data_IF_593454861296
#
_entry.id   IF_593454861296
#
_cell.length_a   1.000
_cell.length_b   1.000
_cell.length_c   1.000
_cell.angle_alpha   90.00
_cell.angle_beta   90.00
_cell.angle_gamma   90.00
#
_symmetry.space_group_name_H-M   'P 1'
#
loop_
_entity.id
_entity.type
_entity.pdbx_description
1 polymer ?
#
# COMPACT_ATOMS: atom_id res chain seq x y z
N UNK A 1 -8.10 48.86 8.71
CA UNK A 1 -8.38 46.82 8.82
C UNK A 1 -8.88 46.67 7.15
N UNK A 2 -7.86 45.74 6.95
CA UNK A 2 -8.12 44.92 6.00
C UNK A 2 -8.90 43.39 6.21
N UNK A 3 -10.51 43.63 5.53
CA UNK A 3 -11.07 42.47 6.06
C UNK A 3 -10.85 41.80 4.76
N UNK A 4 -9.97 40.67 4.65
CA UNK A 4 -9.88 39.61 3.70
C UNK A 4 -10.63 38.60 3.59
N UNK A 5 -12.09 39.23 3.42
CA UNK A 5 -13.92 38.15 3.42
C UNK A 5 -13.68 36.92 2.45
N UNK A 6 -12.29 36.63 1.86
CA UNK A 6 -12.73 35.62 0.81
C UNK A 6 -11.44 34.60 1.02
N UNK A 7 -11.70 33.77 1.94
CA UNK A 7 -10.39 32.68 2.36
C UNK A 7 -10.35 31.85 0.74
N UNK A 8 -9.89 31.88 -0.20
CA UNK A 8 -10.07 30.88 -1.37
C UNK A 8 -10.07 29.66 -0.81
N UNK A 9 -11.02 28.76 -0.75
CA UNK A 9 -11.13 27.50 -1.06
C UNK A 9 -10.25 26.43 -1.65
N UNK A 10 -8.85 26.16 -1.17
CA UNK A 10 -8.18 25.49 -2.07
C UNK A 10 -8.18 24.05 -1.70
N UNK A 11 -8.90 23.44 -2.67
CA UNK A 11 -9.67 22.21 -2.75
C UNK A 11 -7.71 20.97 -2.84
N UNK A 12 -7.19 21.13 -1.76
CA UNK A 12 -5.88 20.60 -2.31
C UNK A 12 -6.16 18.97 -2.13
N UNK A 13 -5.63 18.36 -2.83
CA UNK A 13 -5.31 16.68 -3.07
C UNK A 13 -4.19 16.11 -2.64
N UNK A 14 -4.02 14.96 -2.27
CA UNK A 14 -2.68 13.89 -2.35
C UNK A 14 -2.59 13.34 -3.09
N UNK A 15 -1.53 13.02 -3.69
CA UNK A 15 -1.51 11.39 -4.42
C UNK A 15 -0.20 11.13 -3.98
N UNK A 16 0.06 10.06 -3.84
CA UNK A 16 1.26 9.47 -3.13
C UNK A 16 2.36 8.46 -3.94
N UNK A 17 3.02 7.66 -4.09
CA UNK A 17 3.99 6.88 -4.45
C UNK A 17 4.73 6.15 -3.23
N UNK A 18 4.41 4.80 -3.19
CA UNK A 18 5.06 4.39 -1.97
C UNK A 18 6.04 2.95 -2.14
N UNK A 19 6.67 2.81 -2.91
CA UNK A 19 7.75 1.30 -2.68
C UNK A 19 7.17 0.38 -1.62
N UNK A 20 6.62 -1.03 -1.06
CA UNK A 20 6.61 -1.52 -0.28
C UNK A 20 7.31 -2.38 0.54
N UNK A 21 8.98 -2.52 -0.68
CA UNK A 21 9.63 -3.41 -0.02
C UNK A 21 9.36 -4.62 -0.28
N UNK A 22 8.92 -5.61 -1.13
CA UNK A 22 8.16 -6.61 -1.21
C UNK A 22 6.82 -7.28 -0.33
N UNK A 23 5.84 -6.78 -0.44
CA UNK A 23 5.12 -7.22 0.51
C UNK A 23 4.38 -8.80 0.17
N UNK A 24 5.03 -9.78 0.83
CA UNK A 24 4.74 -11.45 0.08
C UNK A 24 3.51 -11.82 0.66
N UNK A 25 2.87 -12.91 0.14
CA UNK A 25 2.28 -13.68 0.60
C UNK A 25 2.83 -14.78 1.81
N UNK A 26 1.96 -15.27 2.31
CA UNK A 26 2.39 -16.21 3.40
C UNK A 26 2.28 -17.66 2.77
N UNK A 27 1.86 -17.78 1.52
CA UNK A 27 1.60 -19.06 0.64
C UNK A 27 3.03 -19.00 -0.13
N UNK A 28 3.66 -20.45 0.04
CA UNK A 28 4.93 -20.06 -1.01
C UNK A 28 3.92 -21.18 -2.51
N UNK A 29 4.38 -20.55 -3.32
CA UNK A 29 4.60 -20.40 -5.15
C UNK A 29 6.02 -21.46 -5.18
N UNK A 30 5.87 -22.24 -5.74
CA UNK A 30 6.66 -23.00 -6.36
C UNK A 30 7.64 -22.64 -7.51
N UNK A 31 6.85 -21.42 -8.10
CA UNK A 31 7.92 -20.87 -9.11
C UNK A 31 8.06 -19.30 -8.32
N UNK A 32 8.06 -18.74 -7.36
CA UNK A 32 8.57 -17.86 -6.46
C UNK A 32 9.82 -17.84 -6.38
N UNK A 33 10.60 -17.15 -5.85
CA UNK A 33 12.07 -17.10 -4.80
C UNK A 33 12.22 -16.80 -3.91
N UNK A 34 11.05 -17.56 -3.11
CA UNK A 34 10.49 -16.62 -1.83
C UNK A 34 10.90 -17.38 -0.70
N UNK A 35 11.79 -18.88 -0.82
CA UNK A 35 12.75 -19.47 0.34
C UNK A 35 12.85 -18.49 1.51
N UNK A 36 13.07 -17.15 1.33
CA UNK A 36 13.75 -16.74 2.53
C UNK A 36 12.14 -16.01 3.23
N UNK A 37 10.95 -16.41 2.85
CA UNK A 37 9.67 -16.15 3.61
C UNK A 37 9.03 -16.84 4.19
N UNK A 38 9.35 -18.00 4.09
CA UNK A 38 8.51 -19.22 4.92
C UNK A 38 8.71 -18.94 6.65
N UNK A 39 7.55 -19.37 7.33
CA UNK A 39 7.97 -19.46 8.84
C UNK A 39 8.95 -20.10 9.29
N UNK A 40 9.38 -20.78 8.61
CA UNK A 40 10.68 -21.83 8.77
C UNK A 40 12.09 -21.59 8.43
N UNK A 41 11.66 -20.50 7.20
CA UNK A 41 12.75 -19.21 6.86
C UNK A 41 13.51 -18.14 7.80
N UNK A 42 15.11 -17.86 7.70
CA UNK A 42 15.66 -17.15 8.37
C UNK A 42 14.51 -16.23 8.97
N UNK A 43 13.80 -15.61 8.10
CA UNK A 43 12.92 -14.12 8.79
C UNK A 43 11.70 -14.66 9.45
N UNK A 44 11.55 -15.83 9.17
CA UNK A 44 10.27 -16.69 10.05
C UNK A 44 9.27 -15.53 9.74
N UNK A 45 8.39 -15.60 8.35
CA UNK A 45 7.23 -15.10 8.01
C UNK A 45 6.04 -15.65 8.89
N UNK A 46 5.53 -14.74 9.73
CA UNK A 46 4.25 -15.55 9.82
C UNK A 46 2.69 -14.66 9.95
N UNK A 47 1.89 -15.30 9.49
CA UNK A 47 0.58 -14.73 9.86
C UNK A 47 0.26 -13.30 10.46
N UNK A 48 1.23 -13.30 12.34
CA UNK A 48 0.94 -12.22 12.67
C UNK A 48 2.04 -11.31 12.12
N UNK A 49 3.00 -11.45 10.98
CA UNK A 49 4.02 -10.74 11.00
C UNK A 49 3.44 -10.04 9.76
N UNK A 50 2.92 -10.58 8.86
CA UNK A 50 2.18 -10.32 7.83
C UNK A 50 1.23 -9.29 7.84
N UNK A 51 0.24 -9.70 8.69
CA UNK A 51 -0.91 -9.08 9.48
C UNK A 51 -1.03 -7.43 9.98
N UNK A 52 0.82 -7.62 10.68
CA UNK A 52 1.29 -6.26 11.40
C UNK A 52 2.01 -5.78 10.60
N UNK A 53 2.34 -6.06 8.65
CA UNK A 53 2.96 -5.29 7.83
C UNK A 53 1.99 -4.34 7.21
N UNK A 54 0.92 -5.40 6.76
CA UNK A 54 -0.38 -5.11 6.28
C UNK A 54 -0.81 -3.78 7.19
N UNK A 55 -0.61 -3.42 8.23
CA UNK A 55 -1.54 -2.77 9.35
C UNK A 55 -0.49 -1.84 9.13
N UNK A 56 0.73 -1.79 9.30
CA UNK A 56 1.57 -0.64 8.87
C UNK A 56 1.67 0.45 7.80
N UNK A 57 1.39 -0.55 7.10
CA UNK A 57 1.30 0.01 5.42
C UNK A 57 0.37 0.67 5.32
N UNK A 58 -0.72 0.39 5.56
CA UNK A 58 -2.10 1.27 5.77
C UNK A 58 -2.05 2.19 6.61
N UNK A 59 -1.04 1.86 7.68
CA UNK A 59 -1.22 3.13 8.60
C UNK A 59 -0.67 4.39 7.87
N UNK A 60 0.84 4.27 7.17
CA UNK A 60 1.32 4.73 6.73
C UNK A 60 0.47 5.58 5.71
N UNK A 61 -0.26 5.16 4.73
CA UNK A 61 -0.65 5.45 3.11
C UNK A 61 -1.86 6.37 3.91
N UNK A 62 -2.96 5.85 5.08
CA UNK A 62 -3.93 6.54 5.48
C UNK A 62 -3.22 7.95 5.94
N UNK A 63 -2.22 8.50 6.10
CA UNK A 63 -1.88 9.37 6.76
C UNK A 63 -1.12 10.57 5.80
N UNK A 64 -0.39 9.93 4.41
CA UNK A 64 0.46 10.70 3.66
C UNK A 64 -0.65 11.89 3.59
N UNK A 65 -0.20 13.18 3.66
CA UNK A 65 -0.66 14.11 3.32
C UNK A 65 -1.84 14.63 4.49
N UNK A 66 -2.35 14.19 5.12
CA UNK A 66 -2.92 14.08 6.53
C UNK A 66 -2.90 15.01 6.93
N UNK A 67 -1.89 15.95 7.14
CA UNK A 67 -1.46 16.72 7.86
C UNK A 67 -1.43 18.68 6.95
N UNK A 68 -1.45 18.46 5.55
CA UNK A 68 -1.53 19.18 4.97
C UNK A 68 -2.61 19.85 4.11
N UNK A 69 -3.61 18.43 4.24
CA UNK A 69 -4.70 18.72 3.29
C UNK A 69 -5.91 18.24 4.32
N UNK A 70 -5.62 17.84 5.14
CA UNK A 70 -7.02 17.08 6.10
C UNK A 70 -7.40 15.82 5.48
N UNK A 71 -7.18 15.37 4.52
CA UNK A 71 -7.87 14.24 4.00
C UNK A 71 -6.67 12.84 3.43
N UNK A 72 -7.09 11.47 3.28
CA UNK A 72 -6.33 11.01 3.27
C UNK A 72 -5.56 11.07 1.29
N UNK A 73 -4.95 10.15 0.81
CA UNK A 73 -4.57 10.19 -0.57
C UNK A 73 -5.19 10.18 -1.65
N UNK A 74 -5.95 10.69 -2.47
CA UNK A 74 -7.22 10.60 -3.51
C UNK A 74 -6.29 9.26 -4.50
N UNK A 75 -4.97 9.39 -4.67
CA UNK A 75 -4.20 8.10 -5.66
C UNK A 75 -3.18 7.59 -4.90
N UNK A 76 -2.86 6.73 -5.16
CA UNK A 76 -1.48 6.00 -3.85
C UNK A 76 -0.88 4.91 -5.23
N UNK A 77 0.72 5.03 -5.52
CA UNK A 77 1.05 4.51 -6.83
C UNK A 77 1.79 3.07 -5.57
N UNK A 78 1.67 1.94 -5.90
CA UNK A 78 2.50 1.05 -5.47
C UNK A 78 3.58 0.32 -6.35
N UNK A 79 4.22 0.07 -5.58
CA UNK A 79 5.56 -0.65 -5.96
C UNK A 79 6.00 -1.77 -5.54
N UNK A 80 6.63 -3.02 -6.27
CA UNK A 80 7.17 -4.38 -5.58
C UNK A 80 5.88 -4.71 -4.38
N UNK A 81 4.57 -4.88 -5.45
CA UNK A 81 3.50 -5.82 -4.59
C UNK A 81 3.68 -6.97 -5.46
N UNK A 82 3.86 -8.30 -4.89
CA UNK A 82 3.95 -9.46 -5.15
C UNK A 82 2.47 -9.91 -6.18
N UNK A 83 1.26 -10.17 -5.31
CA UNK A 83 -0.01 -10.75 -5.98
C UNK A 83 -1.21 -9.66 -5.48
N UNK A 84 -1.98 -9.83 -6.30
CA UNK A 84 -3.63 -9.19 -6.15
C UNK A 84 -4.49 -9.26 -4.84
N UNK A 85 -3.87 -10.97 -4.37
CA UNK A 85 -4.42 -10.87 -3.19
C UNK A 85 -3.68 -10.41 -1.77
N UNK A 86 -2.66 -9.81 -1.88
CA UNK A 86 -2.08 -8.98 -0.76
C UNK A 86 -2.67 -7.55 -1.19
N UNK A 87 -2.80 -6.68 -2.36
CA UNK A 87 -3.46 -5.55 -2.45
C UNK A 87 -5.34 -6.01 -1.91
N UNK A 88 -5.96 -6.90 -2.02
CA UNK A 88 -6.92 -7.13 -1.65
C UNK A 88 -7.01 -6.99 -0.25
N UNK A 89 -6.27 -8.09 0.71
CA UNK A 89 -5.91 -7.80 1.83
C UNK A 89 -5.59 -6.55 2.78
N UNK A 90 -4.33 -5.61 1.90
CA UNK A 90 -4.00 -4.23 2.22
C UNK A 90 -5.55 -3.28 2.22
N UNK A 91 -6.34 -3.51 1.33
CA UNK A 91 -6.92 -2.65 1.17
C UNK A 91 -8.59 -2.89 2.65
N UNK A 92 -8.36 -3.85 2.76
CA UNK A 92 -9.32 -4.23 3.95
C UNK A 92 -8.59 -3.95 4.62
N UNK A 93 -7.50 -3.47 5.25
CA UNK A 93 -6.37 -3.51 6.53
C UNK A 93 -7.74 -2.31 7.46
N UNK A 94 -7.41 -2.63 8.50
CA UNK A 94 -7.88 -1.30 9.94
C UNK A 94 -7.96 -0.07 9.74
N UNK A 95 -6.68 0.18 9.11
CA UNK A 95 -6.39 1.60 8.69
C UNK A 95 -7.00 2.08 6.84
N UNK A 96 -7.65 1.57 6.54
CA UNK A 96 -7.66 1.36 5.07
C UNK A 96 -9.35 1.65 4.57
N UNK A 97 -9.79 0.12 5.36
CA UNK A 97 -11.19 -0.74 5.16
C UNK A 97 -12.33 0.49 5.29
N UNK A 98 -12.08 1.36 5.89
CA UNK A 98 -13.25 2.85 5.53
C UNK A 98 -12.90 3.56 4.52
N UNK A 99 -11.91 3.63 3.76
CA UNK A 99 -11.27 4.80 2.86
C UNK A 99 -11.68 4.27 1.46
N UNK A 100 -13.02 3.57 1.64
CA UNK A 100 -13.33 2.90 -0.18
C UNK A 100 -12.20 3.30 -1.25
N UNK A 101 -10.74 2.34 -0.61
CA UNK A 101 -10.03 2.08 -2.06
C UNK A 101 -10.58 1.13 -2.82
N UNK A 102 -10.33 1.41 -4.06
CA UNK A 102 -9.99 -0.32 -4.74
C UNK A 102 -8.55 0.36 -5.61
N UNK A 103 -8.09 -0.87 -6.80
CA UNK A 103 -7.02 -1.24 -7.12
C UNK A 103 -7.05 -1.72 -8.03
N UNK A 104 -6.29 -1.18 -8.90
CA UNK A 104 -5.95 -1.77 -10.84
C UNK A 104 -4.46 -2.38 -10.24
N UNK A 105 -4.02 -3.74 -10.73
CA UNK A 105 -3.11 -4.32 -10.90
C UNK A 105 -2.72 -4.59 -12.00
N UNK A 106 -1.60 -4.43 -12.59
CA UNK A 106 -0.72 -5.48 -13.55
C UNK A 106 0.76 -5.92 -13.31
N UNK A 107 0.63 -6.61 -13.49
CA UNK A 107 2.45 -7.57 -13.66
C UNK A 107 2.97 -7.42 -14.54
N UNK A 108 4.28 -7.44 -14.38
CA UNK A 108 5.49 -6.97 -15.43
C UNK A 108 5.37 -8.03 -16.56
N UNK A 109 6.01 -7.84 -17.37
CA UNK A 109 6.01 -8.65 -18.78
C UNK A 109 7.39 -10.17 -18.29
N UNK A 110 8.56 -9.62 -17.75
CA UNK A 110 9.34 -10.37 -17.06
C UNK A 110 9.36 -11.06 -15.64
N UNK A 111 8.84 -12.64 -15.61
CA UNK A 111 9.20 -13.50 -15.00
C UNK A 111 10.29 -13.19 -13.93
N UNK A 112 11.56 -12.50 -14.20
CA UNK A 112 11.69 -12.30 -13.15
C UNK A 112 12.21 -10.75 -12.22
N UNK A 113 11.84 -10.87 -10.85
CA UNK A 113 12.08 -9.85 -9.98
C UNK A 113 10.99 -8.31 -10.22
N UNK A 114 10.43 -8.87 -8.90
CA UNK A 114 9.69 -8.23 -8.24
C UNK A 114 9.57 -6.22 -8.62
N UNK A 115 8.26 -6.08 -9.60
CA UNK A 115 7.65 -4.60 -10.14
C UNK A 115 5.84 -4.83 -10.60
N UNK A 116 5.01 -4.75 -9.59
CA UNK A 116 4.04 -4.02 -9.99
C UNK A 116 3.68 -2.66 -9.95
N UNK A 117 3.02 -2.32 -10.72
CA UNK A 117 2.51 -0.84 -11.01
C UNK A 117 1.66 -0.76 -10.84
N UNK A 118 0.70 -0.70 -9.47
CA UNK A 118 -0.35 -0.15 -9.20
C UNK A 118 -1.05 1.28 -8.90
N UNK A 119 -2.09 1.76 -9.42
CA UNK A 119 -2.78 2.98 -8.53
C UNK A 119 -3.59 2.51 -8.38
N UNK A 120 -3.89 2.74 -6.69
CA UNK A 120 -4.57 2.63 -5.83
C UNK A 120 -5.94 4.00 -6.37
#
# INVERSE_FOLDING_TARGET
>A
MKLNFFKKKDISHTIAFYNIENLFDIYSDELTRDADFIPTAEKRWTVKRYQNKLRKIGYVIANIGKKDTLKHPVIVGLAEVENEAVLKDLITSKHLEGLNYDFVHYNSPRRTWYRCRVTV
#
